data_IF_643253884418
#
_entry.id   IF_643253884418
#
_cell.length_a   1.000
_cell.length_b   1.000
_cell.length_c   1.000
_cell.angle_alpha   90.00
_cell.angle_beta   90.00
_cell.angle_gamma   90.00
#
_symmetry.space_group_name_H-M   'P 1'
#
loop_
_entity.id
_entity.type
_entity.pdbx_description
1 polymer ?
#
# COMPACT_ATOMS: atom_id res chain seq x y z
N UNK A 1 14.64 -5.68 7.96
CA UNK A 1 14.97 -4.29 6.83
C UNK A 1 13.95 -3.43 6.48
N UNK A 2 15.18 -2.18 6.28
CA UNK A 2 14.12 -1.27 5.77
C UNK A 2 14.80 -0.80 4.61
N UNK A 3 13.42 -0.99 4.10
CA UNK A 3 13.63 -0.36 2.25
C UNK A 3 14.26 0.99 1.61
N UNK A 4 15.12 1.04 1.14
CA UNK A 4 15.44 2.55 0.89
C UNK A 4 14.49 3.56 0.25
N UNK A 5 14.56 4.84 -0.16
CA UNK A 5 13.74 5.55 -0.32
C UNK A 5 14.38 5.69 -1.96
N UNK A 6 12.57 5.51 -2.52
CA UNK A 6 12.94 5.58 -4.10
C UNK A 6 11.86 5.53 -4.83
N UNK A 7 11.80 5.14 -6.41
CA UNK A 7 10.61 4.58 -6.52
C UNK A 7 10.53 3.07 -6.82
N UNK A 8 8.82 2.97 -6.64
CA UNK A 8 8.36 1.82 -6.83
C UNK A 8 7.27 1.49 -7.60
N UNK A 9 7.20 -0.07 -8.22
CA UNK A 9 6.17 -0.80 -8.54
C UNK A 9 6.08 -1.37 -7.68
N UNK A 10 4.12 -1.39 -7.07
CA UNK A 10 3.75 -2.51 -5.94
C UNK A 10 2.50 -2.85 -6.19
N UNK A 11 2.60 -3.77 -5.67
CA UNK A 11 1.69 -5.39 -6.52
C UNK A 11 1.38 -6.15 -4.89
N UNK A 12 0.13 -6.41 -5.33
CA UNK A 12 -0.76 -7.23 -4.35
C UNK A 12 -0.48 -8.65 -4.28
N UNK A 13 0.00 -9.59 -3.15
CA UNK A 13 0.21 -11.08 -3.33
C UNK A 13 -1.13 -11.91 -3.88
N UNK A 14 -1.93 -10.88 -3.51
CA UNK A 14 -3.52 -11.48 -3.71
C UNK A 14 -3.85 -11.60 -5.02
N UNK A 15 -3.91 -10.97 -5.92
CA UNK A 15 -4.47 -11.10 -7.34
C UNK A 15 -2.94 -10.77 -8.37
N UNK A 16 -1.70 -10.54 -7.79
CA UNK A 16 -0.25 -10.42 -8.20
C UNK A 16 -0.86 -8.82 -9.45
N UNK A 17 -1.89 -7.95 -8.61
CA UNK A 17 -2.43 -6.86 -9.41
C UNK A 17 -1.60 -5.20 -8.97
N UNK A 18 -1.35 -4.64 -9.91
CA UNK A 18 -0.77 -3.52 -9.58
C UNK A 18 -1.66 -2.42 -8.22
N UNK A 19 -1.02 -2.19 -7.02
CA UNK A 19 -1.89 -0.99 -6.46
C UNK A 19 -1.54 0.70 -6.53
N UNK A 20 -2.80 1.41 -6.87
CA UNK A 20 -2.19 2.36 -7.06
C UNK A 20 -3.59 3.31 -7.31
N UNK A 21 -3.48 4.62 -8.00
CA UNK A 21 -4.63 5.04 -8.68
C UNK A 21 -4.53 5.33 -10.18
N UNK A 22 -6.18 4.67 -10.55
CA UNK A 22 -6.28 4.82 -11.85
C UNK A 22 -5.99 6.15 -12.84
N UNK A 23 -5.99 6.02 -14.02
CA UNK A 23 -5.79 6.56 -14.78
C UNK A 23 -6.83 8.09 -15.23
N UNK A 24 -8.01 7.41 -14.69
CA UNK A 24 -9.25 8.45 -15.17
C UNK A 24 -9.43 8.78 -13.76
N UNK A 25 -9.53 9.76 -13.01
CA UNK A 25 -10.20 10.34 -12.25
C UNK A 25 -11.20 11.67 -12.30
N UNK A 26 -12.23 11.62 -11.43
CA UNK A 26 -13.44 13.12 -11.57
C UNK A 26 -12.01 14.23 -10.78
N UNK A 27 -12.31 15.68 -11.01
CA UNK A 27 -11.44 16.75 -10.93
C UNK A 27 -11.85 17.70 -9.43
N UNK A 28 -12.31 16.60 -8.68
CA UNK A 28 -12.35 16.98 -7.32
C UNK A 28 -11.44 16.82 -6.54
N UNK A 29 -10.66 17.97 -5.07
CA UNK A 29 -9.71 17.86 -4.13
C UNK A 29 -10.09 16.55 -3.43
N UNK A 30 -11.30 15.55 -3.86
CA UNK A 30 -11.53 15.12 -2.54
C UNK A 30 -10.13 13.76 -2.63
N UNK A 31 -10.31 13.46 -1.33
CA UNK A 31 -9.54 12.24 -1.06
C UNK A 31 -9.78 10.94 -2.42
N UNK A 32 -8.36 10.41 -2.87
CA UNK A 32 -8.71 9.29 -4.11
C UNK A 32 -8.45 8.29 -3.76
N UNK A 33 -9.39 7.44 -4.01
CA UNK A 33 -9.12 5.81 -3.86
C UNK A 33 -7.77 5.54 -3.98
N UNK A 34 -7.01 4.45 -3.27
CA UNK A 34 -6.09 3.81 -3.96
C UNK A 34 -6.68 2.09 -4.22
N UNK A 35 -6.55 1.69 -5.31
CA UNK A 35 -7.03 0.66 -6.19
C UNK A 35 -6.46 -0.16 -6.36
N UNK A 36 -6.54 -1.91 -6.57
CA UNK A 36 -6.12 -2.62 -7.31
C UNK A 36 -6.90 -2.72 -8.89
N UNK A 37 -5.19 -2.05 -9.34
CA UNK A 37 -5.39 -1.77 -11.31
C UNK A 37 -5.61 -2.93 -11.89
N UNK A 38 -6.47 -3.22 -13.22
CA UNK A 38 -6.68 -3.64 -14.34
C UNK A 38 -5.54 -4.04 -14.64
N UNK A 39 -5.30 -5.26 -15.17
CA UNK A 39 -4.38 -5.72 -15.65
C UNK A 39 -3.45 -5.63 -17.48
N UNK A 40 -4.58 -4.37 -18.08
CA UNK A 40 -4.15 -3.57 -18.87
C UNK A 40 -3.54 -2.66 -18.81
N UNK A 41 -2.67 -2.65 -20.39
CA UNK A 41 -1.56 -1.52 -20.05
C UNK A 41 -1.52 -0.31 -20.46
N UNK A 42 -2.90 -0.03 -19.58
CA UNK A 42 -3.28 1.32 -19.43
C UNK A 42 -2.55 1.80 -18.14
N UNK A 43 -1.94 0.80 -17.28
CA UNK A 43 -1.11 1.20 -15.94
C UNK A 43 -0.06 1.49 -16.33
N UNK A 44 0.56 2.00 -17.31
CA UNK A 44 2.36 1.94 -17.81
C UNK A 44 3.11 2.91 -16.75
N UNK A 45 1.79 3.92 -15.79
CA UNK A 45 2.61 4.67 -14.85
C UNK A 45 2.48 4.78 -13.91
N UNK A 46 2.53 3.33 -13.05
CA UNK A 46 2.16 3.23 -11.52
C UNK A 46 3.64 3.11 -11.11
N UNK A 47 3.97 4.14 -10.47
CA UNK A 47 4.83 4.59 -9.90
C UNK A 47 4.75 5.26 -8.26
N UNK A 48 5.41 4.74 -7.18
CA UNK A 48 5.00 5.04 -6.24
C UNK A 48 6.36 5.66 -5.06
N UNK A 49 6.34 6.54 -5.07
CA UNK A 49 7.33 7.46 -4.58
C UNK A 49 7.48 6.98 -2.92
N UNK A 50 8.07 6.17 -2.70
CA UNK A 50 8.72 5.68 -1.12
C UNK A 50 9.73 7.15 -0.62
N UNK A 51 9.38 7.48 0.32
CA UNK A 51 10.02 8.35 1.49
C UNK A 51 10.36 8.10 3.01
N UNK A 52 11.90 7.88 2.98
CA UNK A 52 11.61 7.42 3.96
C UNK A 52 12.02 8.42 5.14
N UNK A 53 11.34 8.76 6.31
CA UNK A 53 11.38 9.65 7.28
C UNK A 53 11.89 9.42 8.50
N UNK A 54 12.00 10.51 9.48
CA UNK A 54 13.39 10.32 10.56
C UNK A 54 12.48 8.61 11.35
N UNK A 55 13.49 8.09 11.53
CA UNK A 55 13.40 6.43 12.17
C UNK A 55 13.28 5.73 11.35
N UNK A 56 12.33 4.39 11.34
CA UNK A 56 11.78 3.56 10.52
C UNK A 56 10.55 3.57 10.01
N UNK A 57 9.91 5.09 9.66
CA UNK A 57 8.58 5.38 9.08
C UNK A 57 8.63 5.90 7.55
N UNK A 58 7.74 5.81 6.85
CA UNK A 58 7.99 6.26 5.87
C UNK A 58 6.58 7.04 5.01
N UNK A 59 6.58 7.78 4.28
CA UNK A 59 5.78 8.42 3.33
C UNK A 59 5.73 7.29 2.08
N UNK A 60 4.13 7.48 1.68
CA UNK A 60 4.15 6.57 0.39
C UNK A 60 3.08 7.52 -0.59
N UNK A 61 3.89 8.09 -1.54
CA UNK A 61 3.01 8.68 -2.37
C UNK A 61 2.63 7.79 -3.98
N UNK A 62 1.23 8.50 -4.21
CA UNK A 62 0.46 7.52 -5.33
C UNK A 62 0.26 8.98 -6.31
N UNK A 63 0.79 8.52 -7.70
CA UNK A 63 0.89 9.96 -8.58
C UNK A 63 1.14 11.19 -7.84
N UNK A 64 2.21 11.42 -6.82
CA UNK A 64 2.37 12.67 -6.20
C UNK A 64 2.15 12.43 -4.66
N UNK A 65 0.67 12.32 -4.46
CA UNK A 65 0.27 12.57 -3.29
C UNK A 65 0.31 11.52 -2.38
N UNK A 66 0.41 11.80 -1.07
CA UNK A 66 0.78 10.91 0.42
C UNK A 66 -0.71 9.88 0.63
N UNK A 67 -0.68 8.70 1.16
CA UNK A 67 -1.74 8.52 1.58
C UNK A 67 -1.77 8.01 2.30
N UNK A 68 -2.99 8.04 2.62
CA UNK A 68 -3.35 8.04 4.92
C UNK A 68 -4.65 7.13 4.95
N UNK A 69 -5.06 6.56 6.07
CA UNK A 69 -6.18 6.19 6.28
C UNK A 69 -7.27 6.61 6.09
N UNK A 70 -8.84 6.60 6.10
CA UNK A 70 -9.93 7.32 5.96
C UNK A 70 -11.16 6.02 5.76
N UNK A 71 -11.76 5.95 6.77
CA UNK A 71 -12.81 5.11 7.23
C UNK A 71 -12.51 3.75 6.50
N UNK A 72 -11.41 3.15 7.02
CA UNK A 72 -11.11 1.47 7.39
C UNK A 72 -10.61 1.67 5.55
N UNK A 73 -10.21 2.66 4.82
CA UNK A 73 -9.91 2.48 3.52
C UNK A 73 -8.43 3.31 3.24
N UNK A 74 -8.12 2.89 2.25
CA UNK A 74 -6.92 3.53 2.01
C UNK A 74 -7.10 4.72 0.68
N UNK A 75 -6.26 5.83 1.24
CA UNK A 75 -6.75 6.93 0.02
C UNK A 75 -5.19 8.07 -0.20
N UNK A 76 -4.95 8.10 -0.88
CA UNK A 76 -4.28 9.81 -1.20
C UNK A 76 -4.98 11.14 -1.26
N UNK A 77 -4.47 11.69 -0.23
CA UNK A 77 -4.20 12.77 0.40
C UNK A 77 -4.16 13.60 -0.76
N UNK A 78 -4.72 14.91 -1.47
CA UNK A 78 -4.28 15.64 -2.27
C UNK A 78 -4.53 16.94 -1.79
N UNK A 79 -5.40 17.41 -0.52
CA UNK A 79 -4.67 18.47 0.24
C UNK A 79 -3.75 18.67 1.27
N UNK A 80 -3.72 17.29 1.84
CA UNK A 80 -2.10 17.28 2.65
C UNK A 80 -2.83 18.01 4.53
N UNK A 81 -4.25 17.47 4.26
CA UNK A 81 -4.97 17.35 5.89
C UNK A 81 -5.37 16.61 6.17
N UNK A 82 -5.02 15.20 5.44
CA UNK A 82 -5.44 13.64 6.37
C UNK A 82 -4.35 13.34 7.54
N UNK A 83 -4.33 13.15 9.05
CA UNK A 83 -3.72 12.68 9.65
C UNK A 83 -3.11 11.03 9.46
N UNK A 84 -2.19 10.71 9.98
CA UNK A 84 -1.71 9.10 9.81
C UNK A 84 -0.90 8.26 8.49
N UNK A 85 0.08 9.58 8.20
CA UNK A 85 0.17 9.58 6.86
C UNK A 85 1.77 8.72 6.55
N UNK A 86 1.62 8.40 7.51
CA UNK A 86 3.58 7.60 7.80
C UNK A 86 3.07 5.73 7.82
N UNK A 87 3.87 5.13 7.69
CA UNK A 87 3.60 3.52 7.38
C UNK A 87 5.23 3.06 7.91
N UNK A 88 5.14 2.47 8.88
CA UNK A 88 5.74 0.76 8.73
C UNK A 88 5.79 0.06 7.64
N UNK A 89 6.87 0.02 7.12
CA UNK A 89 7.24 -1.21 6.29
C UNK A 89 8.28 -2.10 6.35
N UNK A 90 7.47 -3.52 6.68
CA UNK A 90 8.08 -4.77 7.09
C UNK A 90 8.02 -5.93 6.61
N UNK A 91 9.31 -6.33 6.18
CA UNK A 91 9.93 -7.15 5.47
C UNK A 91 9.39 -8.40 6.16
N UNK A 92 8.91 -9.39 5.11
CA UNK A 92 8.72 -10.81 5.47
C UNK A 92 9.30 -11.78 4.17
N UNK A 93 10.26 -12.24 4.47
CA UNK A 93 11.37 -12.61 3.74
C UNK A 93 10.69 -14.63 3.48
N UNK A 94 10.13 -15.12 5.01
CA UNK A 94 9.40 -16.17 4.26
C UNK A 94 8.42 -16.02 3.35
N UNK A 95 7.87 -14.94 3.16
CA UNK A 95 6.82 -14.66 1.53
C UNK A 95 7.43 -14.82 0.40
N UNK A 96 8.70 -14.57 0.22
CA UNK A 96 9.60 -14.27 -0.74
C UNK A 96 10.01 -13.04 -0.38
N UNK A 97 11.12 -12.59 -1.64
CA UNK A 97 11.63 -11.52 -1.91
C UNK A 97 10.90 -10.52 -2.42
N UNK A 98 11.20 -9.46 -1.64
CA UNK A 98 10.56 -8.07 -1.68
C UNK A 98 9.59 -8.29 -0.97
N UNK A 99 8.59 -9.05 -0.46
CA UNK A 99 7.56 -9.27 -0.08
C UNK A 99 7.18 -8.08 1.44
N UNK A 100 6.61 -7.43 1.58
CA UNK A 100 6.58 -6.55 2.81
C UNK A 100 4.65 -6.19 3.51
N UNK A 101 4.58 -6.36 4.71
CA UNK A 101 3.36 -5.66 5.13
C UNK A 101 3.72 -4.44 5.28
N UNK A 102 2.60 -3.57 5.60
CA UNK A 102 2.26 -1.99 5.29
C UNK A 102 1.28 -1.60 6.13
N UNK A 103 1.72 -1.34 7.83
CA UNK A 103 1.17 -1.48 8.57
C UNK A 103 1.33 0.75 9.06
N UNK A 104 0.47 1.04 9.34
CA UNK A 104 0.44 2.38 9.67
C UNK A 104 1.42 2.76 11.32
N UNK A 105 1.98 3.98 10.94
CA UNK A 105 2.56 3.98 12.22
C UNK A 105 2.20 4.61 13.33
N UNK A 106 0.85 5.08 13.17
CA UNK A 106 0.56 5.85 14.64
C UNK A 106 -0.67 5.13 15.23
N UNK A 107 -0.93 3.85 14.36
CA UNK A 107 -1.59 2.65 14.56
C UNK A 107 -1.24 1.25 14.28
N UNK A 108 -0.91 0.83 14.75
CA UNK A 108 0.59 -0.04 14.82
C UNK A 108 -0.37 -1.25 14.79
N UNK A 109 -1.66 -1.38 14.44
CA UNK A 109 -2.60 -2.94 14.08
C UNK A 109 -2.80 -2.59 13.23
N UNK A 110 -3.44 -1.98 12.50
CA UNK A 110 -4.03 -1.80 11.17
C UNK A 110 -2.66 -1.56 9.84
N UNK A 111 -3.35 -2.13 9.10
CA UNK A 111 -1.88 -2.00 7.64
C UNK A 111 -3.02 -2.09 6.44
N UNK A 112 -2.50 -2.04 5.64
CA UNK A 112 -2.72 -2.44 3.93
C UNK A 112 -3.65 -3.87 3.91
N UNK A 113 -4.48 -3.79 3.44
CA UNK A 113 -5.37 -5.16 3.10
C UNK A 113 -6.13 -5.17 1.73
N UNK A 114 -6.20 -6.21 1.19
CA UNK A 114 -6.25 -6.49 -0.76
C UNK A 114 -7.54 -7.64 -0.25
N UNK A 115 -8.40 -7.02 -0.11
CA UNK A 115 -9.62 -8.42 0.05
C UNK A 115 -9.74 -9.18 -0.71
N UNK A 116 -10.15 -10.50 -0.09
CA UNK A 116 -9.53 -11.99 -1.19
C UNK A 116 -10.71 -12.06 -2.30
N UNK A 117 -11.83 -11.60 -2.23
CA UNK A 117 -12.79 -11.06 -3.51
C UNK A 117 -12.79 -9.90 -3.84
N UNK A 118 -11.69 -9.21 -4.12
CA UNK A 118 -10.86 -7.95 -4.27
C UNK A 118 -11.46 -8.43 -6.31
N UNK A 119 -11.80 -7.86 -6.35
CA UNK A 119 -12.00 -7.43 -8.70
C UNK A 119 -11.29 -6.22 -8.99
N UNK A 120 -11.36 -5.45 -9.99
CA UNK A 120 -10.09 -4.62 -10.37
C UNK A 120 -10.81 -3.57 -10.21
N UNK A 121 -10.54 -2.71 -9.41
CA UNK A 121 -10.92 -1.34 -9.01
C UNK A 121 -11.22 -1.40 -7.81
N UNK A 122 -11.55 -2.46 -7.33
CA UNK A 122 -11.40 -2.54 -5.48
C UNK A 122 -10.76 -1.95 -4.61
N UNK A 123 -11.25 -1.30 -3.53
CA UNK A 123 -10.05 -0.13 -2.87
C UNK A 123 -9.60 -0.69 -1.84
N UNK A 124 -7.95 -0.65 -1.16
CA UNK A 124 -7.44 -1.07 -0.61
C UNK A 124 -7.90 -0.92 0.73
N UNK A 125 -7.64 -1.50 1.63
CA UNK A 125 -8.59 -1.20 3.00
C UNK A 125 -7.38 -1.18 3.83
N UNK A 126 -8.08 -0.34 5.00
CA UNK A 126 -6.46 -0.22 6.34
C UNK A 126 -7.41 -1.04 7.59
N UNK A 127 -6.84 -1.93 7.73
CA UNK A 127 -7.82 -2.72 8.93
C UNK A 127 -6.67 -3.66 9.84
N UNK A 128 -6.89 -4.24 10.72
CA UNK A 128 -5.80 -5.16 11.98
C UNK A 128 -5.21 -6.20 10.93
N UNK A 129 -3.94 -6.27 10.71
CA UNK A 129 -3.74 -7.56 10.25
C UNK A 129 -3.52 -9.16 10.82
N UNK A 130 -3.89 -9.89 10.53
CA UNK A 130 -3.94 -11.26 10.75
C UNK A 130 -2.97 -12.25 10.51
N UNK A 131 -2.06 -12.81 10.96
CA UNK A 131 -1.38 -13.73 11.46
C UNK A 131 -0.92 -15.19 11.99
N UNK A 132 -0.67 -16.24 11.31
CA UNK A 132 -0.37 -17.19 11.93
C UNK A 132 0.18 -17.42 13.95
N UNK A 133 -0.23 -17.95 14.78
CA UNK A 133 1.20 -18.06 15.74
C UNK A 133 2.39 -19.07 15.58
N UNK A 134 2.80 -18.92 14.50
CA UNK A 134 4.23 -19.34 14.28
C UNK A 134 5.42 -18.56 14.26
N UNK A 135 6.71 -19.23 14.04
CA UNK A 135 8.10 -18.34 14.52
C UNK A 135 8.70 -19.05 13.25
N UNK A 136 8.71 -18.12 11.93
CA UNK A 136 8.35 -16.49 11.54
C UNK A 136 6.57 -17.07 11.66
N UNK A 137 5.79 -15.47 11.71
CA UNK A 137 4.17 -15.70 11.90
C UNK A 137 4.29 -15.42 10.09
N UNK A 138 3.08 -16.33 9.81
CA UNK A 138 2.84 -16.34 8.46
C UNK A 138 1.53 -15.45 7.93
N UNK A 139 1.34 -14.70 7.15
CA UNK A 139 0.17 -13.29 7.00
C UNK A 139 -0.37 -14.36 5.72
N UNK A 140 -1.50 -13.85 5.66
CA UNK A 140 -2.60 -13.96 4.43
C UNK A 140 -2.18 -13.23 2.69
N UNK A 141 -2.04 -13.68 1.85
CA UNK A 141 -1.91 -13.01 0.88
C UNK A 141 -2.35 -11.63 0.69
N UNK A 142 -3.54 -11.47 1.22
CA UNK A 142 -4.34 -10.15 1.49
C UNK A 142 -3.82 -9.03 1.86
N UNK A 143 -2.74 -9.54 2.81
CA UNK A 143 -2.03 -8.48 3.20
C UNK A 143 -0.15 -8.24 3.08
N UNK A 144 -0.19 -9.02 1.89
CA UNK A 144 1.23 -9.25 1.40
C UNK A 144 1.07 -8.39 0.05
N UNK A 145 2.67 -7.23 0.32
CA UNK A 145 2.67 -6.79 -1.05
C UNK A 145 4.09 -6.54 -1.51
N UNK A 146 4.47 -6.55 -2.93
CA UNK A 146 5.57 -6.85 -3.18
C UNK A 146 6.01 -5.91 -3.61
N UNK A 147 7.46 -5.18 -3.47
CA UNK A 147 8.00 -3.55 -3.73
C UNK A 147 8.90 -3.59 -4.79
N UNK A 148 9.26 -3.51 -5.89
CA UNK A 148 9.82 -3.49 -6.89
C UNK A 148 10.14 -2.18 -7.18
N UNK A 149 11.79 -2.20 -6.46
CA UNK A 149 12.62 -0.61 -7.29
C UNK A 149 12.46 -0.66 -9.27
N UNK A 150 12.05 0.18 -9.58
CA UNK A 150 12.40 1.01 -10.66
C UNK A 150 13.96 1.78 -11.13
#
# INVERSE_FOLDING_TARGET
MSIPSGTYEITSKENDLHVGRPLAEDRSLLPKRIVVLPKDGSNSDICWVVEKTDGDTYILKSRGSPVAPLDGKLVADLLGELQDNKWTITAQPQHGENVFTVENASNTEEGWVVPQDAEELSQVEVRPLIATRSLPPLYPPSELFVFKQV
#
